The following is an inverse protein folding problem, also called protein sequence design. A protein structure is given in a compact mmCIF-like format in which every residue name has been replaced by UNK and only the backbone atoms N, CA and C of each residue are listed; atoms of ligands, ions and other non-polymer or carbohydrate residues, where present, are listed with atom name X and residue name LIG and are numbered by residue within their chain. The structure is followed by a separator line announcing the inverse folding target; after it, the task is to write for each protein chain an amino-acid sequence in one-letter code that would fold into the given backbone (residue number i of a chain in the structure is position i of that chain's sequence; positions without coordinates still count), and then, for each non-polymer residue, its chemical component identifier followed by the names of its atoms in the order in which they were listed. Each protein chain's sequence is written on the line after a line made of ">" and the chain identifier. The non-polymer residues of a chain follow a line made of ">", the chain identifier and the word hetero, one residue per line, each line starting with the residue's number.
data_IF_944541582408
#
_entry.id   IF_944541582408
#
_cell.length_a   1.000
_cell.length_b   1.000
_cell.length_c   1.000
_cell.angle_alpha   90.00
_cell.angle_beta   90.00
_cell.angle_gamma   90.00
#
_symmetry.space_group_name_H-M   'P 1'
#
loop_
_entity.id
_entity.type
_entity.pdbx_description
1 polymer ?
#
# COMPACT_ATOMS: atom_id res chain seq x y z
N UNK A 1 -14.33 -6.11 0.61
CA UNK A 1 -14.70 -5.60 0.63
C UNK A 1 -13.67 -4.61 1.24
N UNK A 2 -13.01 -3.33 0.50
CA UNK A 2 -11.99 -1.97 0.50
C UNK A 2 -12.73 -1.52 1.44
N UNK A 3 -12.04 -0.86 2.74
CA UNK A 3 -12.17 0.42 3.90
C UNK A 3 -11.26 1.38 3.06
N UNK A 4 -12.00 2.56 4.02
CA UNK A 4 -11.38 3.70 4.35
C UNK A 4 -10.51 3.09 5.39
N UNK A 5 -9.69 4.02 5.43
CA UNK A 5 -9.02 3.89 6.75
C UNK A 5 -10.15 4.73 7.78
N UNK A 6 -10.32 3.77 8.90
CA UNK A 6 -11.19 4.58 10.36
C UNK A 6 -12.56 3.58 9.90
N UNK A 7 -12.53 3.31 8.80
CA UNK A 7 -14.20 2.91 8.41
C UNK A 7 -14.27 1.22 9.33
N UNK A 8 -15.33 0.92 10.30
CA UNK A 8 -15.88 -0.74 10.19
C UNK A 8 -16.53 -1.75 9.16
N UNK A 9 -16.11 -2.59 9.13
CA UNK A 9 -16.43 -3.67 8.54
C UNK A 9 -18.34 -3.90 8.93
N UNK A 10 -18.54 -3.66 10.28
CA UNK A 10 -19.61 -4.59 10.12
C UNK A 10 -21.35 -3.38 9.55
N UNK A 11 -21.20 -2.42 9.94
CA UNK A 11 -22.11 -1.33 9.12
C UNK A 11 -22.34 -1.34 7.57
N UNK A 12 -20.95 -1.26 6.88
CA UNK A 12 -21.10 -1.32 5.12
C UNK A 12 -20.96 -2.80 5.13
N UNK A 13 -20.69 -3.81 5.75
CA UNK A 13 -21.85 -5.08 5.47
C UNK A 13 -23.30 -5.38 5.44
N UNK A 14 -23.96 -4.47 6.32
CA UNK A 14 -25.08 -4.41 6.73
C UNK A 14 -25.76 -3.54 5.52
N UNK A 15 -24.85 -2.68 5.03
CA UNK A 15 -25.43 -2.12 3.82
C UNK A 15 -25.49 -2.25 2.00
N UNK A 16 -24.33 -3.56 2.34
CA UNK A 16 -24.44 -3.30 1.29
C UNK A 16 -24.85 -4.90 0.96
N UNK A 17 -25.11 -5.68 1.97
CA UNK A 17 -25.67 -7.00 1.90
C UNK A 17 -26.86 -7.25 2.93
N UNK A 18 -27.62 -6.42 3.02
CA UNK A 18 -29.05 -6.91 3.85
C UNK A 18 -29.67 -8.03 3.96
N UNK A 19 -29.97 -8.31 4.75
CA UNK A 19 -30.35 -9.76 4.91
C UNK A 19 -31.22 -10.19 3.49
N UNK A 20 -32.22 -9.76 3.51
CA UNK A 20 -33.06 -10.18 2.25
C UNK A 20 -31.92 -10.57 0.85
N UNK A 21 -30.79 -10.24 0.64
CA UNK A 21 -29.77 -10.35 -0.21
C UNK A 21 -29.01 -11.59 0.21
N UNK A 22 -28.85 -11.95 1.45
CA UNK A 22 -28.12 -13.96 1.74
C UNK A 22 -29.57 -14.35 2.31
N UNK A 23 -30.68 -14.70 1.62
CA UNK A 23 -31.65 -15.85 1.82
C UNK A 23 -31.27 -17.20 1.08
N UNK A 24 -31.27 -17.93 1.66
CA UNK A 24 -30.50 -19.13 1.37
C UNK A 24 -28.80 -19.17 1.26
N UNK A 25 -28.01 -18.42 1.44
CA UNK A 25 -27.07 -18.19 1.14
C UNK A 25 -26.55 -18.22 2.94
N UNK A 26 -25.05 -19.00 2.92
CA UNK A 26 -24.55 -19.01 4.22
C UNK A 26 -23.01 -18.60 3.84
N UNK A 27 -23.04 -17.45 5.02
CA UNK A 27 -21.76 -16.84 5.01
C UNK A 27 -20.67 -17.24 6.08
N UNK A 28 -19.83 -17.18 5.29
CA UNK A 28 -18.42 -17.77 6.39
C UNK A 28 -17.62 -16.58 6.30
N UNK A 29 -16.98 -15.86 7.56
CA UNK A 29 -15.82 -15.55 7.66
C UNK A 29 -14.49 -16.37 7.64
N UNK A 30 -13.99 -15.83 6.88
CA UNK A 30 -12.52 -16.51 6.69
C UNK A 30 -11.66 -16.16 7.66
N UNK A 31 -11.79 -14.98 8.36
CA UNK A 31 -11.37 -14.59 9.20
C UNK A 31 -9.98 -13.41 9.22
N UNK A 32 -8.79 -13.28 9.77
CA UNK A 32 -7.82 -12.21 9.61
C UNK A 32 -7.62 -11.39 8.59
N UNK A 33 -8.32 -10.13 8.80
CA UNK A 33 -7.55 -8.73 7.47
C UNK A 33 -6.54 -8.05 7.77
N UNK A 34 -5.97 -8.56 8.77
CA UNK A 34 -4.77 -6.92 9.10
C UNK A 34 -5.53 -6.18 9.82
N UNK A 35 -4.40 -4.97 9.95
CA UNK A 35 -4.30 -3.25 10.36
C UNK A 35 -5.05 -3.05 9.12
N UNK A 36 -6.04 -2.00 9.09
CA UNK A 36 -6.62 -1.46 8.76
C UNK A 36 -6.53 0.70 8.83
N UNK A 37 -5.69 0.65 9.77
CA UNK A 37 -4.88 1.71 9.88
C UNK A 37 -3.52 1.63 9.44
N UNK A 38 -3.16 2.97 8.82
CA UNK A 38 -1.74 3.53 8.18
C UNK A 38 -0.98 3.54 9.69
N UNK A 39 -0.03 3.12 9.18
CA UNK A 39 1.47 3.60 10.13
C UNK A 39 1.57 4.90 10.55
N UNK A 40 1.90 5.58 11.19
CA UNK A 40 2.56 7.11 11.51
C UNK A 40 3.03 7.57 10.40
N UNK A 41 3.05 9.16 10.31
CA UNK A 41 3.70 9.80 9.41
C UNK A 41 4.94 10.38 9.94
N UNK A 42 5.10 10.83 11.10
CA UNK A 42 5.82 11.19 11.77
C UNK A 42 6.71 10.30 12.62
N UNK A 43 6.93 8.77 12.11
CA UNK A 43 7.95 8.14 12.26
C UNK A 43 9.34 8.27 11.99
N UNK A 44 10.21 7.90 12.20
CA UNK A 44 11.65 7.89 11.81
C UNK A 44 11.61 7.33 10.85
N UNK A 45 11.32 6.00 10.41
CA UNK A 45 11.12 5.34 9.43
C UNK A 45 10.89 6.18 8.04
N UNK A 46 9.51 6.54 8.49
CA UNK A 46 8.96 7.69 7.43
C UNK A 46 10.23 8.76 6.72
N UNK A 47 10.66 9.45 7.78
CA UNK A 47 11.20 10.47 7.41
C UNK A 47 12.90 9.82 6.52
N UNK A 48 13.07 9.09 7.16
CA UNK A 48 14.29 8.09 6.33
C UNK A 48 13.85 8.19 4.49
N UNK A 49 12.66 7.42 4.17
CA UNK A 49 11.90 7.71 2.93
C UNK A 49 11.79 8.86 2.79
N UNK A 50 11.35 9.83 3.20
CA UNK A 50 11.23 11.31 2.10
C UNK A 50 12.68 11.35 1.82
N UNK A 51 13.98 11.71 2.64
CA UNK A 51 14.80 12.00 2.64
C UNK A 51 15.41 11.54 1.31
N UNK A 52 15.44 9.63 1.41
CA UNK A 52 15.95 8.92 0.08
C UNK A 52 15.16 9.87 -1.47
N UNK A 53 13.66 10.08 -1.01
CA UNK A 53 12.93 10.18 -2.44
C UNK A 53 13.62 11.60 -3.19
N UNK A 54 13.66 12.81 -2.01
CA UNK A 54 14.36 13.99 -1.59
C UNK A 54 15.67 14.03 -2.96
N UNK A 55 16.14 13.38 -2.23
CA UNK A 55 17.80 13.16 -2.39
C UNK A 55 18.00 12.78 -3.80
N UNK A 56 16.66 11.49 -4.52
CA UNK A 56 17.12 10.88 -5.76
C UNK A 56 16.30 11.79 -6.86
N UNK A 57 15.10 12.78 -6.16
CA UNK A 57 14.22 13.45 -6.82
C UNK A 57 13.59 14.97 -6.87
N UNK A 58 14.74 15.91 -6.63
CA UNK A 58 14.12 17.19 -5.32
C UNK A 58 12.96 17.51 -6.01
N UNK A 59 12.39 17.00 -7.22
CA UNK A 59 10.90 17.86 -7.48
C UNK A 59 9.36 17.11 -7.24
N UNK A 60 9.78 15.97 -6.62
CA UNK A 60 9.22 15.15 -6.31
C UNK A 60 8.17 15.81 -5.19
N UNK A 61 7.15 15.78 -5.52
CA UNK A 61 6.06 15.89 -4.30
C UNK A 61 6.00 14.33 -3.34
N UNK A 62 6.53 14.69 -2.10
CA UNK A 62 6.20 13.75 -1.16
C UNK A 62 5.71 13.68 0.12
N UNK A 63 4.48 12.23 0.55
CA UNK A 63 3.74 12.44 1.65
C UNK A 63 3.17 10.83 1.30
N UNK A 64 2.14 10.72 2.38
CA UNK A 64 1.54 9.82 2.78
C UNK A 64 0.52 9.98 1.07
N UNK A 65 1.13 8.31 0.65
CA UNK A 65 -0.22 8.11 -0.50
C UNK A 65 -1.00 6.74 -0.36
N UNK A 66 -2.02 7.56 -0.72
CA UNK A 66 -3.59 6.26 -0.24
C UNK A 66 -3.67 5.33 -2.25
N UNK A 67 -3.57 3.71 -1.48
CA UNK A 67 -4.17 3.14 -2.28
C UNK A 67 -5.34 2.29 -2.19
N UNK A 68 -6.70 3.05 -2.80
CA UNK A 68 -7.45 2.63 -2.20
C UNK A 68 -8.49 0.94 -2.96
N UNK A 69 -7.65 0.52 -3.83
CA UNK A 69 -8.13 -0.50 -4.90
C UNK A 69 -7.06 -1.70 -4.37
N UNK A 70 -6.03 -1.63 -3.59
CA UNK A 70 -5.63 -2.64 -3.39
C UNK A 70 -5.01 -2.77 -1.89
N UNK A 71 -4.51 -3.96 -1.66
CA UNK A 71 -3.98 -4.41 0.13
C UNK A 71 -3.01 -5.33 -0.49
N UNK A 72 -1.63 -4.48 0.58
CA UNK A 72 -0.33 -5.25 0.63
C UNK A 72 -0.49 -5.81 1.85
N UNK A 73 1.12 -6.40 2.48
CA UNK A 73 0.97 -7.72 3.52
C UNK A 73 1.84 -6.76 4.39
N UNK A 74 1.99 -5.50 4.40
CA UNK A 74 2.14 -4.47 5.24
C UNK A 74 0.73 -4.37 6.26
N UNK A 75 -0.18 -4.68 6.02
CA UNK A 75 -1.60 -5.03 6.90
C UNK A 75 -1.24 -6.39 8.10
N UNK A 76 -0.44 -7.20 7.92
CA UNK A 76 -0.62 -7.81 8.67
C UNK A 76 1.07 -7.41 9.66
N UNK A 77 1.86 -6.70 9.01
CA UNK A 77 3.17 -6.37 9.93
C UNK A 77 2.17 -5.16 10.75
N UNK A 78 1.43 -3.91 10.63
CA UNK A 78 1.26 -3.50 11.38
C UNK A 78 0.22 -3.91 12.42
N UNK A 79 -0.25 -4.97 12.17
CA UNK A 79 -1.85 -5.65 13.22
C UNK A 79 -0.73 -6.22 14.41
N UNK A 80 0.90 -6.72 13.49
CA UNK A 80 1.63 -7.41 14.60
C UNK A 80 2.59 -5.72 15.58
N UNK A 81 1.73 -4.59 15.77
CA UNK A 81 2.86 -3.37 15.84
C UNK A 81 4.06 -2.87 15.29
N UNK A 82 4.06 -3.84 13.77
CA UNK A 82 5.76 -3.11 13.40
C UNK A 82 5.30 -2.20 12.08
N UNK A 83 5.79 -0.75 12.53
CA UNK A 83 5.53 0.06 11.49
C UNK A 83 6.05 -0.28 9.74
N UNK A 84 5.04 0.36 9.18
CA UNK A 84 4.97 -0.85 7.74
C UNK A 84 4.34 0.56 6.90
N UNK A 85 5.43 0.45 5.82
CA UNK A 85 4.81 2.07 4.46
C UNK A 85 5.23 1.07 3.33
N UNK A 86 4.32 1.31 2.53
CA UNK A 86 4.37 0.72 0.93
C UNK A 86 5.56 1.56 0.02
N UNK A 87 6.39 1.16 -0.50
CA UNK A 87 7.33 1.76 -1.03
C UNK A 87 7.77 1.01 -2.59
N UNK A 88 7.77 1.93 -3.15
CA UNK A 88 7.71 2.20 -4.64
C UNK A 88 8.47 2.56 -5.31
N UNK A 89 9.70 2.67 -5.42
CA UNK A 89 10.79 3.46 -6.27
C UNK A 89 10.76 3.59 -7.62
N UNK A 90 9.75 2.75 -8.02
CA UNK A 90 9.86 2.75 -9.49
C UNK A 90 9.01 3.48 -10.19
N UNK A 91 9.80 4.66 -11.20
CA UNK A 91 9.16 5.94 -12.12
C UNK A 91 8.70 4.79 -13.33
N UNK A 92 7.18 4.21 -12.52
CA UNK A 92 6.47 4.17 -14.18
C UNK A 92 5.88 4.99 -14.46
N UNK A 93 5.85 4.92 -15.92
CA UNK A 93 4.70 5.26 -16.78
C UNK A 93 3.18 5.69 -16.81
N UNK A 94 2.66 6.96 -16.54
CA UNK A 94 1.12 6.47 -16.25
C UNK A 94 0.17 5.48 -17.21
N UNK A 95 0.22 5.48 -18.74
CA UNK A 95 0.22 4.15 -19.27
C UNK A 95 0.50 2.93 -19.00
N UNK A 96 1.39 2.65 -18.10
CA UNK A 96 1.79 1.26 -17.60
C UNK A 96 1.46 0.92 -16.49
N UNK A 97 1.21 1.95 -15.87
CA UNK A 97 0.13 1.90 -14.53
C UNK A 97 -1.06 1.34 -14.35
N UNK A 98 -1.86 1.77 -15.24
CA UNK A 98 -3.26 1.05 -15.79
C UNK A 98 -2.89 -0.37 -15.79
N UNK A 99 -2.19 -1.37 -16.45
CA UNK A 99 -1.87 -2.24 -16.34
C UNK A 99 -1.42 -3.13 -15.15
N UNK A 100 -1.34 -2.47 -13.89
CA UNK A 100 -0.31 -3.20 -13.10
C UNK A 100 -1.50 -4.23 -12.49
N UNK A 101 -1.19 -5.50 -12.18
CA UNK A 101 -2.02 -6.33 -11.64
C UNK A 101 -2.98 -7.53 -13.33
N UNK A 102 -2.60 -7.25 -14.64
CA UNK A 102 -3.25 -7.13 -15.74
C UNK A 102 -2.26 -8.63 -16.25
N UNK A 103 -2.75 -9.09 -17.15
CA UNK A 103 -2.22 -9.68 -18.41
C UNK A 103 -0.99 -8.73 -19.13
N UNK A 104 0.06 -8.82 -19.51
CA UNK A 104 1.50 -8.65 -19.83
C UNK A 104 1.50 -6.79 -19.23
N UNK A 105 1.70 -6.89 -17.89
CA UNK A 105 2.01 -6.16 -16.93
C UNK A 105 3.67 -5.89 -16.95
N UNK A 106 4.29 -4.83 -17.29
CA UNK A 106 5.69 -4.45 -17.92
C UNK A 106 5.96 -2.86 -17.23
N UNK A 107 6.88 -2.46 -17.53
CA UNK A 107 7.48 -1.62 -16.84
C UNK A 107 8.83 -0.92 -17.70
N UNK A 108 9.26 0.01 -18.05
CA UNK A 108 10.57 -0.01 -18.68
C UNK A 108 12.05 -0.14 -17.89
N UNK A 109 12.69 -1.12 -18.47
CA UNK A 109 13.77 -1.28 -18.25
C UNK A 109 14.92 0.30 -17.45
N UNK A 110 15.06 1.23 -17.50
CA UNK A 110 15.47 2.17 -16.98
C UNK A 110 15.03 1.99 -15.73
N UNK A 111 13.45 2.49 -15.78
CA UNK A 111 12.80 2.62 -14.55
C UNK A 111 12.57 1.83 -13.58
N UNK A 112 13.19 0.45 -13.75
CA UNK A 112 13.38 -1.10 -13.08
C UNK A 112 15.05 -0.46 -12.07
N UNK A 113 15.51 -0.48 -13.58
CA UNK A 113 16.87 -0.79 -12.62
C UNK A 113 17.57 0.53 -11.92
N UNK A 114 16.76 1.71 -12.28
CA UNK A 114 16.70 2.92 -11.46
C UNK A 114 15.99 2.79 -10.18
N UNK A 115 14.86 2.01 -10.07
CA UNK A 115 14.50 1.90 -9.07
C UNK A 115 14.77 0.84 -7.97
N UNK A 116 15.38 -0.14 -8.65
CA UNK A 116 16.53 -0.95 -7.42
C UNK A 116 17.76 0.08 -6.88
N UNK A 117 18.05 0.68 -7.89
CA UNK A 117 19.19 1.28 -6.42
C UNK A 117 18.85 2.25 -5.87
N UNK A 118 17.16 3.38 -5.84
CA UNK A 118 17.09 3.95 -4.82
C UNK A 118 16.75 3.06 -3.33
N UNK A 119 15.92 2.34 -4.25
CA UNK A 119 15.36 1.00 -3.17
C UNK A 119 16.82 0.54 -2.19
N UNK A 120 17.80 0.13 -2.97
CA UNK A 120 19.05 -0.54 -2.21
C UNK A 120 19.94 0.77 -1.13
N UNK A 121 19.98 2.06 -1.83
CA UNK A 121 20.19 3.41 -0.94
C UNK A 121 19.07 3.13 0.18
N UNK A 122 17.91 3.43 0.06
CA UNK A 122 16.55 3.73 0.75
C UNK A 122 17.03 2.67 1.88
N UNK A 123 17.01 1.23 1.80
CA UNK A 123 17.64 0.20 2.61
C UNK A 123 18.92 0.21 3.50
N UNK A 124 19.62 1.11 2.97
CA UNK A 124 20.95 1.10 3.60
C UNK A 124 21.05 2.41 4.78
N UNK A 125 20.10 3.46 4.09
CA UNK A 125 20.24 4.46 5.23
C UNK A 125 19.16 4.28 6.35
N UNK A 126 18.50 3.05 5.94
CA UNK A 126 17.40 2.55 7.08
C UNK A 126 18.43 1.66 8.16
N UNK A 127 19.40 0.89 7.82
CA UNK A 127 20.02 0.23 8.60
C UNK A 127 21.72 0.83 9.28
N UNK A 128 21.75 1.94 8.83
CA UNK A 128 22.90 2.54 9.22
C UNK A 128 22.57 4.09 10.24
#
# INVERSE_FOLDING_TARGET
>A
VHLLPGSELAPVLEELLPEWKGFGIARVDLGERGARSASAVDAPLFATLEQAVRAAHPRAPVGPYFLPWTATDSRFFRAAGIPSYGFSPFLVAVTDTLHIGEPNERMQLPAFVGGVRLYRETVRRLVD
#
